data_IF_372136111227
#
_entry.id   IF_372136111227
#
_cell.length_a   1.000
_cell.length_b   1.000
_cell.length_c   1.000
_cell.angle_alpha   90.00
_cell.angle_beta   90.00
_cell.angle_gamma   90.00
#
_symmetry.space_group_name_H-M   'P 1'
#
loop_
_entity.id
_entity.type
_entity.pdbx_description
1 polymer ?
#
# COMPACT_ATOMS: atom_id res chain seq x y z
N UNK A 1 13.84 -25.46 1.58
CA UNK A 1 13.10 -25.65 0.52
C UNK A 1 12.89 -23.61 0.28
N UNK A 2 13.36 -23.22 -0.80
CA UNK A 2 13.37 -21.77 -1.20
C UNK A 2 11.46 -21.50 -0.88
N UNK A 3 11.43 -20.38 0.02
CA UNK A 3 10.26 -20.06 0.15
C UNK A 3 9.24 -19.08 -0.87
N UNK A 4 8.72 -19.85 -1.23
CA UNK A 4 7.86 -18.95 -2.87
C UNK A 4 7.51 -17.40 -2.41
N UNK A 5 6.50 -16.76 -1.31
CA UNK A 5 6.30 -15.87 -0.78
C UNK A 5 6.89 -15.30 -0.35
N UNK A 6 8.26 -15.14 -0.28
CA UNK A 6 9.68 -14.42 0.23
C UNK A 6 10.72 -14.07 -0.96
N UNK A 7 10.31 -15.29 -1.87
CA UNK A 7 11.11 -14.74 -3.25
C UNK A 7 10.29 -13.70 -4.08
N UNK A 8 9.45 -14.46 -4.65
CA UNK A 8 8.31 -13.28 -5.09
C UNK A 8 7.95 -11.87 -4.29
N UNK A 9 7.72 -11.79 -2.64
CA UNK A 9 8.10 -10.43 -1.79
C UNK A 9 9.11 -9.52 -2.14
N UNK A 10 10.17 -10.44 -1.89
CA UNK A 10 11.80 -9.12 -2.04
C UNK A 10 11.59 -8.67 -3.57
N UNK A 11 11.44 -9.36 -4.56
CA UNK A 11 11.10 -9.35 -6.27
C UNK A 11 10.51 -8.24 -6.54
N UNK A 12 8.81 -8.26 -5.73
CA UNK A 12 7.85 -7.13 -5.84
C UNK A 12 8.03 -6.08 -5.07
N UNK A 13 9.38 -5.94 -3.89
CA UNK A 13 9.38 -4.95 -2.99
C UNK A 13 10.42 -4.02 -3.67
N UNK A 14 11.75 -4.87 -4.46
CA UNK A 14 12.31 -3.80 -4.78
C UNK A 14 11.34 -3.76 -6.17
N UNK A 15 10.58 -4.22 -7.07
CA UNK A 15 9.91 -3.51 -8.34
C UNK A 15 9.40 -2.33 -7.49
N UNK A 16 8.50 -2.32 -6.53
CA UNK A 16 7.51 -1.18 -5.95
C UNK A 16 8.71 0.07 -5.52
N UNK A 17 9.83 -0.32 -4.80
CA UNK A 17 10.58 0.50 -4.51
C UNK A 17 11.20 1.71 -5.62
N UNK A 18 11.36 0.61 -6.97
CA UNK A 18 12.29 0.98 -8.15
C UNK A 18 11.19 2.11 -8.89
N UNK A 19 9.74 1.50 -9.03
CA UNK A 19 8.94 2.08 -9.37
C UNK A 19 8.50 3.76 -8.96
N UNK A 20 8.59 4.30 -7.52
CA UNK A 20 8.53 5.14 -6.21
C UNK A 20 9.44 5.59 -6.80
N UNK A 21 10.64 5.13 -6.86
CA UNK A 21 11.96 6.04 -7.08
C UNK A 21 12.04 7.37 -8.49
N UNK A 22 11.28 5.99 -9.27
CA UNK A 22 11.74 6.16 -10.89
C UNK A 22 10.66 7.89 -10.77
N UNK A 23 9.09 8.22 -9.79
CA UNK A 23 8.12 8.89 -9.98
C UNK A 23 8.95 10.16 -9.04
N UNK A 24 9.44 9.66 -8.05
CA UNK A 24 10.07 10.78 -6.92
C UNK A 24 11.31 11.44 -7.94
N UNK A 25 12.20 10.71 -8.86
CA UNK A 25 13.46 11.43 -9.69
C UNK A 25 12.40 12.16 -10.61
N UNK A 26 11.52 11.89 -11.27
CA UNK A 26 11.05 12.46 -12.80
C UNK A 26 10.06 13.92 -11.42
N UNK A 27 9.32 13.76 -10.84
CA UNK A 27 8.45 15.12 -10.33
C UNK A 27 8.03 14.15 -8.79
N UNK A 28 8.51 15.24 -7.61
CA UNK A 28 8.07 14.64 -6.14
C UNK A 28 6.19 14.55 -6.63
N UNK A 29 5.48 15.77 -7.16
CA UNK A 29 4.45 15.40 -7.10
C UNK A 29 3.39 14.05 -7.62
N UNK A 30 4.32 13.39 -8.56
CA UNK A 30 4.07 12.40 -8.82
C UNK A 30 4.02 10.92 -7.72
N UNK A 31 4.81 11.35 -7.18
CA UNK A 31 5.33 10.38 -6.17
C UNK A 31 4.15 10.22 -5.10
N UNK A 32 3.42 11.51 -4.77
CA UNK A 32 2.33 12.28 -4.21
C UNK A 32 0.85 11.71 -4.26
N UNK A 33 0.82 11.18 -6.04
CA UNK A 33 -0.59 10.85 -6.63
C UNK A 33 -1.05 9.96 -6.45
N UNK A 34 -2.08 9.88 -5.44
CA UNK A 34 -3.12 9.03 -5.32
C UNK A 34 -2.78 7.66 -6.63
N UNK A 35 -3.39 8.18 -7.91
CA UNK A 35 -3.82 7.29 -8.82
C UNK A 35 -2.50 6.76 -8.74
N UNK A 36 -1.06 7.15 -8.81
CA UNK A 36 0.41 6.34 -8.98
C UNK A 36 0.35 5.38 -8.17
N UNK A 37 -0.34 5.92 -7.00
CA UNK A 37 0.26 4.84 -5.63
C UNK A 37 -0.87 3.52 -5.85
N UNK A 38 -2.40 3.60 -6.25
CA UNK A 38 -2.91 2.82 -6.50
C UNK A 38 -2.52 1.96 -7.95
N UNK A 39 -2.07 2.86 -9.13
CA UNK A 39 -0.86 1.81 -9.89
C UNK A 39 -0.16 0.75 -9.35
N UNK A 40 0.59 0.77 -8.66
CA UNK A 40 1.34 0.09 -7.93
C UNK A 40 0.87 -0.89 -7.37
N UNK A 41 -0.40 -1.22 -7.32
CA UNK A 41 -0.99 -2.13 -6.60
C UNK A 41 -1.27 -3.54 -7.40
N UNK A 42 -0.36 -3.07 -9.22
CA UNK A 42 -0.62 -3.63 -10.22
C UNK A 42 0.57 -5.08 -9.86
N UNK A 43 1.56 -4.23 -9.48
CA UNK A 43 2.91 -4.66 -8.90
C UNK A 43 2.76 -6.05 -8.10
N UNK A 44 1.92 -5.55 -6.89
CA UNK A 44 1.62 -6.93 -6.18
C UNK A 44 0.35 -7.75 -6.22
N UNK A 45 -0.39 -7.69 -7.12
CA UNK A 45 -1.27 -8.42 -7.59
C UNK A 45 -0.49 -9.49 -8.41
N UNK A 46 0.36 -8.68 -9.27
CA UNK A 46 1.26 -9.55 -10.61
C UNK A 46 2.08 -10.65 -9.19
N UNK A 47 2.79 -9.95 -8.72
CA UNK A 47 3.52 -10.87 -7.80
C UNK A 47 2.91 -11.69 -7.01
N UNK A 48 1.96 -11.70 -6.40
CA UNK A 48 0.97 -12.52 -5.92
C UNK A 48 0.31 -13.93 -6.29
N UNK A 49 0.28 -13.05 -7.51
CA UNK A 49 -0.62 -14.16 -8.60
C UNK A 49 0.50 -15.28 -9.04
N UNK A 50 1.62 -14.22 -9.78
CA UNK A 50 2.72 -15.32 -9.49
C UNK A 50 3.13 -16.52 -8.84
N UNK A 51 2.96 -16.31 -7.64
CA UNK A 51 3.60 -17.09 -6.33
C UNK A 51 2.45 -18.18 -5.85
N UNK A 52 1.50 -17.56 -5.59
CA UNK A 52 -0.18 -18.39 -5.75
C UNK A 52 0.20 -19.81 -6.87
N UNK A 53 0.50 -19.09 -7.88
CA UNK A 53 0.66 -20.19 -9.39
C UNK A 53 1.85 -20.90 -8.68
N UNK A 54 3.28 -20.63 -8.96
CA UNK A 54 3.63 -21.59 -8.54
C UNK A 54 3.78 -22.26 -7.13
N UNK A 55 3.09 -22.29 -6.35
CA UNK A 55 2.78 -22.90 -4.90
C UNK A 55 1.46 -24.03 -5.22
N UNK A 56 0.94 -23.63 -6.43
CA UNK A 56 -0.33 -24.42 -6.36
C UNK A 56 0.29 -25.34 -7.74
N UNK A 57 1.12 -25.10 -8.57
CA UNK A 57 2.02 -25.95 -9.08
C UNK A 57 2.91 -27.21 -8.56
N UNK A 58 3.37 -26.85 -7.21
CA UNK A 58 4.71 -27.87 -6.20
C UNK A 58 3.94 -28.26 -5.12
N UNK A 59 2.60 -27.81 -4.83
CA UNK A 59 2.09 -28.27 -3.54
C UNK A 59 0.44 -29.30 -3.82
N UNK A 60 0.34 -28.56 -5.36
CA UNK A 60 -1.13 -29.31 -5.81
C UNK A 60 -2.70 -28.01 -4.98
N UNK A 61 -2.80 -28.04 -6.22
CA UNK A 61 -4.33 -27.09 -6.68
C UNK A 61 -5.94 -26.99 -5.29
N UNK A 62 -5.48 -28.75 -5.08
CA UNK A 62 -6.16 -29.07 -4.25
C UNK A 62 -6.56 -29.29 -2.78
N UNK A 63 -4.95 -28.73 -2.59
CA UNK A 63 -5.02 -28.22 -0.62
C UNK A 63 -5.45 -27.30 -0.33
N UNK A 64 -5.76 -27.67 1.14
CA UNK A 64 -6.95 -26.35 2.06
C UNK A 64 -6.38 -24.88 1.53
N UNK A 65 -7.58 -24.49 1.29
CA UNK A 65 -7.48 -22.97 0.98
C UNK A 65 -6.70 -22.32 1.71
N UNK A 66 -6.60 -22.48 2.74
CA UNK A 66 -5.92 -21.53 4.06
C UNK A 66 -4.14 -22.01 4.15
N UNK A 67 -3.99 -22.61 3.55
CA UNK A 67 -2.65 -23.43 3.52
C UNK A 67 -2.03 -22.29 1.91
N UNK A 68 -2.82 -22.35 0.53
CA UNK A 68 -2.98 -21.70 -0.61
C UNK A 68 -2.75 -19.99 -0.29
N UNK A 69 -3.15 -19.39 0.50
CA UNK A 69 -3.52 -18.25 0.54
C UNK A 69 -2.19 -17.09 1.17
N UNK A 70 -1.20 -18.57 1.85
CA UNK A 70 -0.30 -18.03 3.01
C UNK A 70 0.96 -17.65 2.19
N UNK A 71 0.79 -18.23 0.51
CA UNK A 71 2.15 -17.56 0.05
C UNK A 71 1.45 -16.05 -0.61
N UNK A 72 0.82 -15.69 -1.08
CA UNK A 72 0.61 -14.21 -1.73
C UNK A 72 0.54 -13.43 -0.65
N UNK A 73 -0.11 -14.13 0.44
CA UNK A 73 -0.34 -13.11 1.87
C UNK A 73 1.30 -12.53 2.05
N UNK A 74 2.38 -13.26 2.06
CA UNK A 74 3.48 -12.93 2.47
C UNK A 74 4.46 -12.76 1.29
N UNK A 75 4.12 -12.83 0.04
CA UNK A 75 4.21 -11.63 -1.08
C UNK A 75 3.84 -9.88 -0.66
N UNK A 76 2.80 -10.14 -0.62
CA UNK A 76 2.04 -8.81 0.09
C UNK A 76 2.54 -8.17 1.01
N UNK A 77 2.85 -8.63 2.25
CA UNK A 77 3.28 -8.19 3.61
C UNK A 77 5.03 -7.87 3.25
N UNK A 78 5.91 -8.51 2.47
CA UNK A 78 7.16 -8.06 2.49
C UNK A 78 7.12 -6.78 1.43
N UNK A 79 6.25 -6.69 0.28
CA UNK A 79 6.53 -5.32 -0.43
C UNK A 79 5.61 -4.46 0.17
N UNK A 80 4.47 -4.76 1.17
CA UNK A 80 3.95 -3.91 1.66
C UNK A 80 4.99 -2.76 3.16
N UNK A 81 5.60 -3.75 3.42
CA UNK A 81 6.81 -3.22 4.52
C UNK A 81 7.98 -2.57 3.60
N UNK A 82 8.27 -3.38 2.73
CA UNK A 82 9.24 -3.01 1.72
C UNK A 82 8.81 -0.79 1.30
N UNK A 83 7.72 -1.21 0.98
CA UNK A 83 7.76 0.34 0.58
C UNK A 83 7.15 1.12 1.42
N UNK A 84 6.77 1.08 2.97
CA UNK A 84 6.62 2.02 4.00
C UNK A 84 8.09 1.91 4.28
N UNK A 85 8.92 0.96 4.82
CA UNK A 85 10.49 1.57 5.12
C UNK A 85 11.00 2.58 3.78
N UNK A 86 10.79 2.28 2.67
CA UNK A 86 11.47 3.28 1.50
C UNK A 86 10.78 4.86 1.79
N UNK A 87 9.40 4.81 2.16
CA UNK A 87 8.77 6.19 2.11
C UNK A 87 9.34 6.97 3.39
N UNK A 88 9.28 5.98 4.56
CA UNK A 88 9.94 6.60 5.68
C UNK A 88 11.22 7.22 5.74
N UNK A 89 12.05 6.72 4.76
CA UNK A 89 13.74 6.66 4.45
C UNK A 89 13.27 8.42 3.72
N UNK A 90 12.83 8.46 2.69
CA UNK A 90 12.21 9.37 1.86
C UNK A 90 11.75 10.64 2.66
N UNK A 91 11.21 10.84 2.94
CA UNK A 91 10.51 11.49 4.33
C UNK A 91 11.62 12.14 5.15
N UNK A 92 12.52 11.66 5.71
CA UNK A 92 13.73 10.97 6.56
C UNK A 92 14.81 12.02 5.63
N UNK A 93 15.07 11.96 4.49
CA UNK A 93 15.90 12.32 4.08
C UNK A 93 15.22 13.97 2.72
N UNK A 94 14.39 13.99 2.77
CA UNK A 94 13.53 15.08 2.22
C UNK A 94 12.22 15.69 2.60
N UNK A 95 12.96 16.57 3.96
CA UNK A 95 11.54 17.72 4.81
C UNK A 95 11.04 18.15 3.30
N UNK A 96 11.06 19.07 2.95
CA UNK A 96 9.82 19.28 1.62
C UNK A 96 8.94 18.47 1.23
N UNK A 97 9.31 16.68 1.12
CA UNK A 97 8.43 16.18 0.44
C UNK A 97 7.18 15.77 1.56
N UNK A 98 7.85 16.03 2.87
CA UNK A 98 6.83 16.47 4.11
C UNK A 98 5.52 17.69 4.09
N UNK A 99 6.51 18.48 3.45
CA UNK A 99 5.78 19.70 3.29
C UNK A 99 4.90 19.76 2.00
N UNK A 100 4.90 19.39 1.15
CA UNK A 100 3.83 18.78 0.03
C UNK A 100 3.03 17.98 0.46
N UNK A 101 3.13 16.71 1.04
CA UNK A 101 1.78 16.07 1.65
C UNK A 101 0.82 16.82 2.39
N UNK A 102 1.82 17.47 3.57
CA UNK A 102 0.97 18.47 4.10
C UNK A 102 0.16 19.44 3.90
N UNK A 103 1.06 19.92 2.85
CA UNK A 103 -0.15 21.02 2.06
C UNK A 103 -1.03 20.26 0.93
N UNK A 104 -0.89 19.31 0.57
CA UNK A 104 -2.26 18.49 -0.34
C UNK A 104 -3.40 18.01 0.32
N UNK A 105 -2.98 17.15 2.15
CA UNK A 105 -4.27 17.02 2.43
C UNK A 105 -4.88 18.16 2.97
N UNK A 106 -3.89 19.36 3.72
CA UNK A 106 -4.70 20.80 3.88
C UNK A 106 -5.68 20.90 2.74
N UNK A 107 -5.19 21.34 1.61
CA UNK A 107 -5.70 21.48 0.56
C UNK A 107 -7.08 20.91 0.53
N UNK A 108 -7.10 19.36 0.64
CA UNK A 108 -8.36 18.37 0.51
C UNK A 108 -9.37 18.26 1.26
N UNK A 109 -8.76 18.55 2.86
CA UNK A 109 -9.53 18.64 4.05
C UNK A 109 -10.48 19.91 3.87
N UNK A 110 -9.47 21.22 3.22
CA UNK A 110 -10.60 22.33 2.99
C UNK A 110 -11.13 22.44 1.61
N UNK A 111 -11.28 21.75 0.80
CA UNK A 111 -12.41 21.59 -0.27
C UNK A 111 -13.21 20.62 0.15
N UNK A 112 -13.38 19.62 1.02
CA UNK A 112 -14.30 18.63 1.67
C UNK A 112 -14.97 19.79 2.89
N UNK A 113 -13.95 20.12 3.40
CA UNK A 113 -15.23 21.47 4.30
C UNK A 113 -16.36 22.19 3.30
N UNK A 114 -15.54 23.08 2.26
CA UNK A 114 -16.38 23.69 1.14
C UNK A 114 -17.54 23.37 0.59
N UNK A 115 -17.24 21.76 0.01
CA UNK A 115 -17.98 20.98 -0.47
C UNK A 115 -19.86 20.91 -0.01
N UNK A 116 -19.63 21.47 1.50
CA UNK A 116 -20.64 20.95 2.77
C UNK A 116 -20.89 19.41 3.22
N UNK A 117 -20.24 18.89 4.14
CA UNK A 117 -20.89 17.87 5.08
C UNK A 117 -21.88 18.44 5.09
N UNK A 118 -22.97 17.66 5.28
CA UNK A 118 -24.61 17.72 5.76
C UNK A 118 -24.42 17.48 7.41
N UNK A 119 -23.53 17.05 8.00
CA UNK A 119 -23.73 16.79 9.15
C UNK A 119 -22.76 17.78 10.17
N UNK A 120 -23.24 18.82 11.20
CA UNK A 120 -22.42 19.84 11.88
C UNK A 120 -21.28 19.24 12.19
N UNK A 121 -21.32 18.09 12.96
CA UNK A 121 -20.30 16.98 14.40
C UNK A 121 -18.89 17.08 13.15
N UNK A 122 -19.25 16.86 11.64
CA UNK A 122 -18.18 16.14 10.79
C UNK A 122 -17.36 17.36 10.61
N UNK A 123 -18.27 18.57 9.95
CA UNK A 123 -17.49 19.74 9.74
C UNK A 123 -16.93 20.24 11.32
N UNK A 124 -17.05 20.12 12.31
CA UNK A 124 -16.54 20.36 13.33
C UNK A 124 -15.27 19.95 13.71
N UNK A 125 -15.20 18.44 13.33
CA UNK A 125 -14.36 17.34 13.16
C UNK A 125 -13.05 17.94 11.86
N UNK A 126 -13.47 17.92 11.18
CA UNK A 126 -12.56 18.67 9.79
C UNK A 126 -11.88 20.12 10.17
N UNK A 127 -12.61 20.54 11.03
CA UNK A 127 -11.92 22.13 11.36
C UNK A 127 -10.99 22.11 12.11
N UNK A 128 -10.72 20.89 13.45
CA UNK A 128 -9.86 20.60 14.06
C UNK A 128 -8.79 20.06 13.98
N UNK A 129 -9.18 19.13 12.59
CA UNK A 129 -8.00 18.66 11.83
C UNK A 129 -6.95 19.53 10.88
N UNK A 130 -8.04 20.13 10.39
CA UNK A 130 -7.56 21.52 9.69
C UNK A 130 -6.46 22.30 10.54
N UNK A 131 -6.88 22.75 11.66
CA UNK A 131 -6.58 23.75 12.65
C UNK A 131 -4.92 22.58 13.43
N UNK A 132 -5.08 21.69 13.83
CA UNK A 132 -4.61 20.54 13.74
C UNK A 132 -2.84 20.82 12.31
N UNK A 133 -3.37 20.25 11.40
CA UNK A 133 -2.22 20.70 10.39
C UNK A 133 -1.97 21.78 10.45
N UNK A 134 -2.69 22.78 10.25
CA UNK A 134 -1.61 24.17 10.29
C UNK A 134 -0.66 24.33 11.21
N UNK A 135 -1.02 24.28 12.32
CA UNK A 135 -0.33 24.07 13.65
C UNK A 135 1.03 23.40 13.46
N UNK A 136 0.46 21.59 12.95
CA UNK A 136 2.10 21.29 12.65
C UNK A 136 3.08 21.78 11.41
N UNK A 137 2.51 22.67 10.45
CA UNK A 137 2.95 22.88 9.05
C UNK A 137 4.01 23.75 9.95
N UNK A 138 3.85 24.56 10.74
CA UNK A 138 4.87 25.49 11.31
C UNK A 138 5.70 25.58 11.93
N UNK A 139 5.53 23.73 12.68
CA UNK A 139 6.90 23.24 13.30
C UNK A 139 7.80 22.47 12.20
N UNK A 140 9.28 22.00 12.75
CA UNK A 140 9.73 21.20 11.93
C UNK A 140 9.63 19.89 11.66
N UNK A 141 8.58 19.42 10.88
CA UNK A 141 8.45 18.89 10.38
C UNK A 141 8.78 17.50 10.61
N UNK A 142 8.96 16.20 11.40
CA UNK A 142 9.05 15.24 11.55
C UNK A 142 8.40 13.92 11.56
N UNK A 143 8.79 12.87 10.42
CA UNK A 143 7.63 11.82 10.29
C UNK A 143 7.11 10.90 11.62
N UNK A 144 6.36 11.25 11.98
CA UNK A 144 5.98 10.14 13.30
C UNK A 144 5.78 8.56 12.71
N UNK A 145 6.62 7.54 13.37
CA UNK A 145 6.59 6.40 13.07
C UNK A 145 5.17 5.65 13.10
N UNK A 146 4.64 6.18 14.44
CA UNK A 146 3.29 5.57 14.54
C UNK A 146 2.15 5.72 14.10
N UNK A 147 1.88 6.32 12.88
CA UNK A 147 1.09 6.60 11.82
C UNK A 147 1.15 5.55 10.57
N UNK A 148 2.83 5.43 10.41
CA UNK A 148 2.97 4.36 9.39
C UNK A 148 2.84 3.14 9.73
N UNK A 149 3.48 2.37 11.06
CA UNK A 149 3.08 1.38 11.68
C UNK A 149 1.21 0.46 11.91
N UNK A 150 0.65 2.36 11.95
CA UNK A 150 -0.95 1.77 11.88
C UNK A 150 -1.34 1.52 10.69
N UNK A 151 -0.97 2.52 9.54
CA UNK A 151 -1.31 2.58 8.22
C UNK A 151 -0.65 1.10 7.66
N UNK A 152 0.25 0.53 7.80
CA UNK A 152 1.24 -0.70 7.37
C UNK A 152 0.15 -1.85 7.86
N UNK A 153 -0.52 -1.81 9.72
CA UNK A 153 -0.80 -2.79 10.00
C UNK A 153 -2.59 -3.04 9.49
N UNK A 154 -3.31 -1.86 9.07
CA UNK A 154 -4.33 -1.73 8.39
C UNK A 154 -4.22 -2.27 6.87
N UNK A 155 -3.21 -2.01 6.63
CA UNK A 155 -2.75 -2.73 4.74
C UNK A 155 -2.41 -3.89 4.86
N UNK A 156 -2.54 -4.44 6.31
CA UNK A 156 -1.95 -6.16 6.66
C UNK A 156 -3.64 -6.98 5.97
N UNK A 157 -4.69 -6.23 6.88
CA UNK A 157 -5.82 -6.26 6.73
C UNK A 157 -6.68 -6.51 5.46
N UNK A 158 -6.18 -4.99 4.70
CA UNK A 158 -6.97 -5.24 2.80
C UNK A 158 -5.87 -6.43 1.95
N UNK A 159 -4.34 -6.70 2.37
CA UNK A 159 -3.84 -7.45 1.85
C UNK A 159 -4.04 -9.11 2.25
N UNK A 160 -4.89 -9.62 3.07
CA UNK A 160 -5.13 -10.52 3.25
C UNK A 160 -6.76 -11.01 2.46
N UNK A 161 -7.29 -10.20 2.26
CA UNK A 161 -8.48 -10.15 1.75
C UNK A 161 -8.11 -10.03 -0.07
N UNK A 162 -6.82 -9.46 -0.31
CA UNK A 162 -6.30 -9.80 -1.53
C UNK A 162 -5.69 -10.70 -1.94
N UNK A 163 -5.32 -11.34 -0.89
CA UNK A 163 -4.28 -13.02 -1.08
C UNK A 163 -5.39 -13.56 -1.35
N UNK A 164 -6.43 -13.72 -0.19
CA UNK A 164 -7.64 -14.18 -0.45
C UNK A 164 -8.60 -14.75 -1.98
N UNK A 165 -8.89 -13.35 -2.47
CA UNK A 165 -8.91 -13.49 -3.61
C UNK A 165 -8.26 -13.82 -4.82
N UNK A 166 -6.63 -13.39 -5.04
CA UNK A 166 -5.79 -13.92 -5.79
C UNK A 166 -6.01 -15.74 -5.80
N UNK A 167 -6.32 -16.02 -4.69
CA UNK A 167 -6.01 -17.25 -4.66
C UNK A 167 -7.24 -18.14 -4.84
N UNK A 168 -8.45 -17.88 -5.06
CA UNK A 168 -9.88 -17.93 -5.45
C UNK A 168 -9.80 -18.03 -7.05
N UNK A 169 -9.15 -16.58 -7.67
CA UNK A 169 -9.33 -16.65 -9.09
C UNK A 169 -7.95 -18.03 -9.12
N UNK A 170 -7.15 -18.20 -9.18
CA UNK A 170 -6.07 -18.87 -9.46
C UNK A 170 -6.88 -20.37 -9.59
N UNK A 171 -7.71 -21.22 -8.31
CA UNK A 171 -8.35 -22.14 -7.96
C UNK A 171 -9.21 -22.36 -9.06
N UNK A 172 -9.89 -21.26 -9.60
CA UNK A 172 -10.98 -21.28 -10.30
C UNK A 172 -10.83 -21.36 -11.54
N UNK A 173 -9.26 -20.68 -12.33
CA UNK A 173 -9.05 -20.91 -13.63
C UNK A 173 -8.55 -22.43 -14.14
N UNK A 174 -7.57 -23.15 -13.09
CA UNK A 174 -7.75 -24.12 -12.85
C UNK A 174 -8.56 -25.50 -13.31
N UNK A 175 -9.34 -25.10 -12.29
CA UNK A 175 -10.72 -25.69 -12.06
C UNK A 175 -11.61 -25.80 -13.56
N UNK A 176 -11.45 -25.07 -14.46
CA UNK A 176 -11.91 -24.65 -15.43
C UNK A 176 -10.95 -24.90 -17.13
N UNK A 177 -9.23 -25.34 -16.77
CA UNK A 177 -8.55 -25.98 -17.80
C UNK A 177 -8.80 -27.54 -17.27
N UNK A 178 -9.27 -28.05 -16.86
CA UNK A 178 -9.60 -29.74 -16.24
C UNK A 178 -10.83 -30.14 -16.52
N UNK A 179 -11.84 -29.17 -16.78
CA UNK A 179 -13.13 -29.71 -17.47
C UNK A 179 -13.20 -29.59 -19.51
#
# INVERSE_FOLDING_TARGET
>A
MKNIGVRYGLLGGAAVIFYFLLLYMVRKDLFLSPWLQWASLLIYLGCMYRATKEDGVLHGYQRDFRMMVRAPFVVFLLINIAYWLFYYALHLTDPELLRMETALDLTFKKQQLTAGLGDPQEANQLREQILALEKQAIQPLVQPLGPILFRLAIGSIGGFLLAAGVTALVRSGVAEENR
#
